data_IF_230567095066
#
_entry.id   IF_230567095066
#
_cell.length_a   1.000
_cell.length_b   1.000
_cell.length_c   1.000
_cell.angle_alpha   90.00
_cell.angle_beta   90.00
_cell.angle_gamma   90.00
#
_symmetry.space_group_name_H-M   'P 1'
#
loop_
_entity.id
_entity.type
_entity.pdbx_description
1 polymer ?
#
# COMPACT_ATOMS: atom_id res chain seq x y z
N UNK A 1 53.27 -41.14 -15.27
CA UNK A 1 53.51 -40.16 -15.03
C UNK A 1 53.45 -39.13 -14.19
N UNK A 2 54.61 -39.18 -13.25
CA UNK A 2 55.40 -37.80 -13.38
C UNK A 2 54.86 -37.02 -12.49
N UNK A 3 55.28 -36.87 -11.75
CA UNK A 3 55.53 -35.45 -10.79
C UNK A 3 56.32 -34.18 -11.31
N UNK A 4 55.94 -33.02 -11.10
CA UNK A 4 56.81 -31.64 -10.61
C UNK A 4 56.09 -30.38 -9.89
N UNK A 5 56.13 -30.14 -8.74
CA UNK A 5 57.02 -29.15 -8.03
C UNK A 5 56.82 -27.86 -8.23
N UNK A 6 56.64 -26.89 -7.55
CA UNK A 6 56.95 -25.58 -6.64
C UNK A 6 57.04 -24.35 -7.74
N UNK A 7 56.73 -22.94 -7.34
CA UNK A 7 57.52 -22.07 -7.14
C UNK A 7 56.71 -21.20 -6.33
N UNK A 8 57.84 -20.97 -5.12
CA UNK A 8 58.02 -20.00 -3.91
C UNK A 8 59.04 -18.51 -4.34
N UNK A 9 58.44 -17.62 -4.42
CA UNK A 9 58.87 -16.23 -4.50
C UNK A 9 57.93 -15.47 -3.70
N UNK A 10 58.75 -14.78 -2.54
CA UNK A 10 59.37 -14.31 -1.52
C UNK A 10 59.61 -12.89 -1.43
N UNK A 11 59.22 -12.46 0.02
CA UNK A 11 59.43 -11.46 0.50
C UNK A 11 60.44 -11.68 2.09
N UNK A 12 61.33 -11.25 1.84
CA UNK A 12 62.52 -11.37 3.08
C UNK A 12 62.69 -10.01 3.28
N UNK A 13 62.36 -9.60 5.08
CA UNK A 13 63.69 -8.72 5.31
C UNK A 13 62.73 -8.22 7.23
N UNK A 14 63.23 -9.19 8.06
CA UNK A 14 63.65 -8.66 9.07
C UNK A 14 63.51 -7.03 9.28
N UNK A 15 63.24 -6.51 10.82
CA UNK A 15 63.27 -7.28 12.01
C UNK A 15 63.01 -6.07 12.99
N UNK A 16 62.59 -6.42 14.50
CA UNK A 16 61.91 -6.48 15.11
C UNK A 16 61.71 -5.13 16.36
N UNK A 17 60.82 -4.49 17.19
CA UNK A 17 60.81 -4.18 18.97
C UNK A 17 60.61 -2.97 18.69
N UNK A 18 58.72 -2.99 19.20
CA UNK A 18 58.57 -2.02 20.50
C UNK A 18 57.22 -2.12 20.50
N UNK A 19 56.61 -3.28 21.28
CA UNK A 19 56.12 -3.39 22.47
C UNK A 19 54.94 -2.65 23.06
N UNK A 20 53.34 -3.22 23.07
CA UNK A 20 52.74 -3.07 23.43
C UNK A 20 51.30 -3.07 22.71
N UNK A 21 50.50 -3.57 21.99
CA UNK A 21 49.48 -4.38 23.29
C UNK A 21 48.90 -5.97 22.41
N UNK A 22 49.13 -6.89 23.25
CA UNK A 22 48.12 -7.73 23.11
C UNK A 22 47.13 -7.72 23.32
N UNK A 23 45.81 -8.31 22.42
CA UNK A 23 45.28 -9.71 22.55
C UNK A 23 44.75 -10.24 21.32
N UNK A 24 45.12 -11.06 20.84
CA UNK A 24 44.82 -12.58 19.80
C UNK A 24 43.36 -12.97 20.15
N UNK A 25 42.88 -13.47 19.02
CA UNK A 25 41.50 -14.79 19.38
C UNK A 25 40.21 -14.24 19.85
N UNK A 26 39.53 -14.74 18.26
CA UNK A 26 38.09 -14.58 18.15
C UNK A 26 37.56 -15.95 19.28
N UNK A 27 35.95 -15.69 18.57
CA UNK A 27 35.13 -17.02 18.57
C UNK A 27 34.31 -17.04 19.80
N UNK A 28 33.18 -16.76 19.96
CA UNK A 28 31.66 -16.91 20.21
C UNK A 28 31.23 -16.52 21.81
N UNK A 29 30.10 -16.38 21.82
CA UNK A 29 29.08 -15.82 22.72
C UNK A 29 29.01 -14.70 23.90
N UNK A 30 27.57 -14.54 23.79
CA UNK A 30 26.33 -14.01 24.44
C UNK A 30 26.46 -12.60 25.37
N UNK A 31 25.18 -11.78 25.05
CA UNK A 31 24.55 -10.36 26.22
C UNK A 31 25.61 -9.63 26.61
N UNK A 32 25.15 -8.35 25.63
CA UNK A 32 25.41 -7.29 27.01
C UNK A 32 24.27 -6.47 26.46
N UNK A 33 23.15 -6.65 27.10
CA UNK A 33 22.34 -5.74 27.45
C UNK A 33 23.08 -4.27 27.52
N UNK A 34 22.14 -3.04 26.80
CA UNK A 34 22.27 -1.80 27.28
C UNK A 34 21.28 -1.46 27.42
N UNK A 35 20.90 -0.80 28.43
CA UNK A 35 19.74 -0.06 28.57
C UNK A 35 19.70 0.91 27.85
N UNK A 36 18.65 1.73 27.46
CA UNK A 36 18.23 3.16 27.36
C UNK A 36 18.92 4.44 27.15
N UNK A 37 19.30 4.95 26.18
CA UNK A 37 18.79 5.86 25.58
C UNK A 37 18.40 6.46 24.25
N UNK A 38 17.27 5.85 24.16
CA UNK A 38 16.45 6.44 22.68
C UNK A 38 16.27 7.98 22.76
N UNK A 39 17.35 8.47 21.94
CA UNK A 39 17.22 9.65 21.38
C UNK A 39 16.04 10.31 21.07
N UNK A 40 15.43 11.37 21.62
CA UNK A 40 13.65 11.54 21.61
C UNK A 40 13.22 11.95 20.39
N UNK A 41 13.35 10.91 19.11
CA UNK A 41 12.39 11.80 18.16
C UNK A 41 11.37 10.48 17.28
N UNK A 42 12.15 9.00 17.96
CA UNK A 42 10.92 7.96 17.37
C UNK A 42 10.41 6.88 18.46
N UNK A 43 10.09 7.73 19.14
CA UNK A 43 9.69 6.41 20.73
C UNK A 43 8.03 7.03 20.59
N UNK A 44 7.06 6.48 19.98
CA UNK A 44 5.54 6.31 19.68
C UNK A 44 5.26 5.66 18.63
N UNK A 45 5.00 4.62 18.35
CA UNK A 45 4.26 4.04 16.82
C UNK A 45 2.91 4.57 17.08
N UNK A 46 2.54 6.05 16.60
CA UNK A 46 1.58 6.68 16.16
C UNK A 46 1.05 5.58 15.41
N UNK A 47 -0.12 5.51 15.24
CA UNK A 47 -0.43 4.69 14.48
C UNK A 47 -1.13 5.95 13.59
N UNK A 48 -1.27 5.38 12.15
CA UNK A 48 -1.74 6.21 11.17
C UNK A 48 -3.06 6.51 11.42
N UNK A 49 -3.47 7.67 11.90
CA UNK A 49 -4.94 8.17 11.99
C UNK A 49 -5.78 7.58 10.94
N UNK A 50 -6.57 6.81 10.71
CA UNK A 50 -6.98 6.08 9.29
C UNK A 50 -8.44 6.22 9.63
N UNK A 51 -9.20 7.07 8.33
CA UNK A 51 -10.50 7.32 7.82
C UNK A 51 -11.31 5.82 7.47
N UNK A 52 -12.60 5.38 7.43
CA UNK A 52 -12.63 4.25 7.01
C UNK A 52 -12.17 3.09 6.75
N UNK A 53 -11.12 3.03 8.03
CA UNK A 53 -10.47 1.61 8.11
C UNK A 53 -9.36 1.62 7.55
N UNK A 54 -9.23 2.22 6.14
CA UNK A 54 -7.37 1.95 5.52
C UNK A 54 -7.36 3.34 4.48
N UNK A 55 -7.78 4.80 5.08
CA UNK A 55 -7.82 5.56 4.14
C UNK A 55 -7.06 6.70 5.16
N UNK A 56 -5.85 7.43 4.90
CA UNK A 56 -5.12 7.80 5.54
C UNK A 56 -5.72 9.64 5.29
N UNK A 57 -6.04 10.24 5.99
CA UNK A 57 -6.06 11.74 5.64
C UNK A 57 -5.01 12.12 5.43
N UNK A 58 -5.53 13.54 3.98
CA UNK A 58 -4.48 14.62 3.47
C UNK A 58 -4.24 15.12 4.51
N UNK A 59 -2.65 15.51 4.79
CA UNK A 59 -1.62 16.15 5.30
C UNK A 59 -2.22 18.02 5.21
N UNK A 60 -2.19 18.22 4.05
CA UNK A 60 -2.62 19.24 3.45
C UNK A 60 -4.15 20.10 2.83
N UNK A 61 -4.80 18.98 3.29
CA UNK A 61 -6.52 19.79 2.95
C UNK A 61 -7.43 19.22 3.65
N UNK A 62 -8.12 20.12 4.01
CA UNK A 62 -9.35 20.08 5.03
C UNK A 62 -10.74 20.03 4.34
N UNK A 63 -11.00 19.87 3.18
CA UNK A 63 -12.33 19.98 2.16
C UNK A 63 -12.46 18.55 1.45
N UNK A 64 -13.38 17.82 1.15
CA UNK A 64 -13.69 16.71 -0.17
C UNK A 64 -15.19 17.14 -0.94
N UNK A 65 -14.82 17.06 -1.72
CA UNK A 65 -14.75 15.72 -2.82
C UNK A 65 -13.06 15.86 -3.49
N UNK A 66 -11.89 15.24 -3.52
CA UNK A 66 -10.44 14.99 -4.13
C UNK A 66 -10.67 15.18 -5.46
N UNK A 67 -11.95 14.24 -5.95
CA UNK A 67 -11.92 14.33 -7.85
C UNK A 67 -12.47 15.41 -8.80
N UNK A 68 -13.50 16.53 -7.47
CA UNK A 68 -13.14 18.08 -8.62
C UNK A 68 -12.45 18.28 -9.02
N UNK A 69 -10.79 18.75 -8.40
CA UNK A 69 -9.89 19.30 -8.89
C UNK A 69 -8.82 19.30 -8.29
N UNK A 70 -7.50 18.62 -8.50
CA UNK A 70 -5.97 18.72 -8.38
C UNK A 70 -5.84 17.31 -7.32
N UNK A 71 -6.47 16.46 -6.71
CA UNK A 71 -6.49 14.88 -6.29
C UNK A 71 -5.84 13.97 -7.37
N UNK A 72 -6.17 14.57 -8.64
CA UNK A 72 -6.20 13.11 -9.91
C UNK A 72 -4.21 13.38 -9.93
N UNK A 73 -3.92 12.32 -10.40
CA UNK A 73 -2.59 12.16 -11.25
C UNK A 73 -2.75 12.97 -12.42
N UNK A 74 -1.43 13.55 -12.97
CA UNK A 74 -1.48 14.16 -14.40
C UNK A 74 -1.77 13.37 -15.17
N UNK A 75 -2.48 13.20 -16.16
CA UNK A 75 -2.67 12.25 -17.57
C UNK A 75 -1.49 13.17 -18.56
N UNK A 76 -1.06 12.46 -19.46
CA UNK A 76 0.30 12.65 -20.48
C UNK A 76 0.24 12.03 -21.53
N UNK A 77 -0.65 13.11 -22.65
CA UNK A 77 -0.93 12.40 -23.83
C UNK A 77 -2.33 10.93 -23.53
N UNK A 78 -1.86 9.69 -23.59
CA UNK A 78 -2.85 8.82 -23.81
C UNK A 78 -3.19 8.07 -22.31
N UNK A 79 -2.05 8.40 -21.61
CA UNK A 79 -1.39 7.36 -20.34
C UNK A 79 -1.39 8.54 -19.10
N UNK A 80 -1.22 7.91 -18.12
CA UNK A 80 -1.01 8.45 -16.42
C UNK A 80 0.02 8.05 -16.09
N UNK A 81 0.96 8.37 -16.23
CA UNK A 81 1.71 7.80 -15.52
C UNK A 81 2.49 7.77 -14.00
N UNK A 82 2.70 7.02 -13.14
CA UNK A 82 2.33 7.07 -12.00
C UNK A 82 3.85 6.32 -11.91
N UNK A 83 4.97 7.49 -10.86
CA UNK A 83 6.16 6.86 -10.25
C UNK A 83 6.32 6.34 -8.91
N UNK A 84 6.36 5.07 -9.22
CA UNK A 84 6.84 3.99 -7.65
C UNK A 84 7.79 4.14 -7.33
N UNK A 85 8.03 3.55 -6.17
CA UNK A 85 9.26 2.86 -5.27
C UNK A 85 9.04 2.00 -4.45
N UNK A 86 9.01 0.73 -4.48
CA UNK A 86 8.60 -0.51 -3.43
C UNK A 86 9.99 -0.46 -2.55
N UNK A 87 9.68 -0.33 -0.95
CA UNK A 87 11.04 -1.15 -0.43
C UNK A 87 11.59 -2.08 -0.44
N UNK A 88 12.87 -2.34 -0.48
CA UNK A 88 13.96 -3.42 -0.59
C UNK A 88 13.54 -4.59 1.16
N UNK A 89 12.60 -3.81 2.17
CA UNK A 89 12.24 -4.79 2.95
C UNK A 89 11.20 -5.59 2.81
N UNK A 90 10.46 -5.36 1.26
CA UNK A 90 9.50 -6.77 1.24
C UNK A 90 10.09 -7.64 0.58
N UNK A 91 9.62 -8.63 1.03
CA UNK A 91 10.09 -10.39 0.97
C UNK A 91 9.09 -10.94 -0.40
N UNK A 92 8.16 -10.42 -0.47
CA UNK A 92 6.86 -11.13 -2.00
C UNK A 92 7.12 -9.85 -2.75
N UNK A 93 7.48 -8.77 -3.27
CA UNK A 93 7.56 -7.96 -4.22
C UNK A 93 7.29 -7.99 -5.60
N UNK A 94 7.12 -9.34 -6.29
CA UNK A 94 6.54 -9.78 -7.28
C UNK A 94 4.92 -9.72 -6.87
N UNK A 95 4.04 -9.78 -6.00
CA UNK A 95 2.82 -9.71 -5.82
C UNK A 95 2.26 -8.06 -6.24
N UNK A 96 3.38 -7.35 -5.36
CA UNK A 96 2.93 -5.90 -5.46
C UNK A 96 3.41 -5.48 -7.38
N UNK A 97 4.45 -6.01 -7.80
CA UNK A 97 4.35 -5.55 -9.07
C UNK A 97 3.22 -5.89 -10.15
N UNK A 98 2.88 -7.70 -9.76
CA UNK A 98 2.19 -8.12 -10.65
C UNK A 98 0.63 -7.02 -9.75
N UNK A 99 0.14 -6.82 -8.99
CA UNK A 99 -0.99 -5.69 -8.68
C UNK A 99 -0.57 -4.23 -9.21
N UNK A 100 0.71 -4.27 -9.68
CA UNK A 100 0.38 -2.92 -10.37
C UNK A 100 0.00 -2.85 -11.78
N UNK A 101 0.91 -3.93 -12.23
CA UNK A 101 1.25 -4.53 -13.66
C UNK A 101 -0.48 -4.55 -14.36
N UNK A 102 -1.64 -5.07 -13.60
CA UNK A 102 -2.68 -5.78 -13.89
C UNK A 102 -3.48 -4.67 -14.08
N UNK A 103 -3.01 -3.28 -13.81
CA UNK A 103 -3.75 -1.93 -14.29
C UNK A 103 -3.40 -1.58 -16.06
N UNK A 104 -2.38 -2.27 -16.05
CA UNK A 104 -2.23 -1.82 -17.73
C UNK A 104 -2.67 -2.32 -18.89
N UNK A 105 -3.20 -3.50 -18.77
CA UNK A 105 -4.14 -4.25 -19.46
C UNK A 105 -5.50 -3.79 -20.03
N UNK A 106 -5.96 -2.83 -19.26
CA UNK A 106 -7.69 -2.60 -19.42
C UNK A 106 -7.94 -1.19 -18.90
N UNK A 107 -6.51 -0.13 -18.40
CA UNK A 107 -7.05 1.07 -18.22
C UNK A 107 -5.82 1.39 -18.85
N UNK A 108 -5.74 3.08 -18.58
CA UNK A 108 -4.42 4.21 -19.15
C UNK A 108 -3.60 4.55 -18.27
N UNK A 109 -3.87 3.54 -16.51
CA UNK A 109 -2.94 3.55 -15.56
C UNK A 109 -1.57 2.99 -16.18
N UNK A 110 -0.61 3.87 -16.26
CA UNK A 110 0.82 2.97 -15.76
C UNK A 110 2.07 3.47 -15.14
N UNK A 111 2.26 2.79 -14.00
CA UNK A 111 3.27 2.56 -13.26
C UNK A 111 4.45 2.70 -13.77
N UNK A 112 5.70 3.20 -13.61
CA UNK A 112 6.70 3.63 -13.37
C UNK A 112 7.96 3.68 -12.52
N UNK A 113 8.93 2.54 -12.96
CA UNK A 113 10.01 2.58 -11.53
C UNK A 113 10.39 4.44 -11.24
N UNK A 114 10.51 4.99 -10.31
CA UNK A 114 11.10 6.34 -9.67
C UNK A 114 12.04 6.67 -9.91
N UNK A 115 12.57 7.29 -10.91
CA UNK A 115 14.26 8.08 -10.73
C UNK A 115 14.12 9.56 -9.88
N UNK A 116 13.47 10.77 -10.36
CA UNK A 116 13.65 11.81 -9.72
C UNK A 116 12.27 12.31 -9.52
N UNK A 117 11.08 11.89 -9.86
CA UNK A 117 9.92 11.98 -9.88
C UNK A 117 9.84 12.89 -8.43
N UNK A 118 8.96 13.97 -8.10
CA UNK A 118 8.75 14.77 -6.82
C UNK A 118 7.34 13.91 -6.17
N UNK A 119 6.60 13.47 -7.59
CA UNK A 119 5.04 13.42 -6.46
C UNK A 119 5.17 11.52 -7.38
N UNK A 120 5.22 10.68 -6.10
CA UNK A 120 5.31 9.47 -6.23
C UNK A 120 4.66 8.17 -5.28
N UNK A 121 3.94 6.77 -5.50
CA UNK A 121 3.83 6.04 -4.54
C UNK A 121 5.19 5.83 -3.64
N UNK A 122 5.38 5.35 -2.72
CA UNK A 122 6.75 4.98 -1.71
C UNK A 122 6.13 3.64 -1.45
N UNK A 123 5.92 2.11 -1.48
CA UNK A 123 4.84 1.06 -0.92
C UNK A 123 6.88 0.82 0.31
N UNK A 124 5.67 0.43 1.47
CA UNK A 124 6.51 0.25 2.68
C UNK A 124 5.79 -0.75 3.45
N UNK A 125 6.72 -1.53 4.03
CA UNK A 125 5.89 -2.52 5.24
C UNK A 125 5.60 -1.86 6.09
N UNK A 126 4.48 -1.28 6.48
CA UNK A 126 4.04 -0.32 7.78
C UNK A 126 3.34 -1.28 8.48
N UNK A 127 1.96 -0.49 9.55
CA UNK A 127 0.91 -1.08 9.99
C UNK A 127 0.18 -1.39 9.58
N UNK A 128 -0.73 -2.34 8.93
CA UNK A 128 -1.61 -2.64 8.22
C UNK A 128 -1.76 -2.24 6.57
N UNK A 129 -3.13 -2.18 5.81
CA UNK A 129 -3.00 -1.97 4.62
C UNK A 129 -3.88 -0.40 4.62
N UNK A 130 -3.11 0.40 3.93
CA UNK A 130 -3.81 1.77 3.94
C UNK A 130 -3.26 2.56 2.87
N UNK A 131 -3.67 3.46 2.41
CA UNK A 131 -3.48 4.82 1.23
C UNK A 131 -3.72 6.27 1.34
N UNK A 132 -3.23 6.86 0.95
CA UNK A 132 -3.89 7.98 0.73
C UNK A 132 -5.39 8.03 -0.35
N UNK A 133 -5.91 9.24 -0.27
CA UNK A 133 -6.62 9.24 -1.35
C UNK A 133 -6.24 10.16 -2.30
N UNK A 134 -6.28 9.61 -3.40
CA UNK A 134 -5.34 10.59 -4.89
C UNK A 134 -4.30 10.57 -4.51
N UNK A 135 -3.40 11.75 -5.42
CA UNK A 135 -2.39 12.62 -5.27
C UNK A 135 -2.03 13.53 -4.42
N UNK A 136 -1.53 13.20 -3.44
CA UNK A 136 -0.73 13.97 -2.33
C UNK A 136 -0.30 15.21 -2.90
N UNK A 137 0.95 14.58 -3.73
CA UNK A 137 2.08 15.78 -3.63
C UNK A 137 3.44 15.29 -3.28
N UNK A 138 4.52 15.14 -3.96
CA UNK A 138 5.67 14.95 -3.01
C UNK A 138 5.41 13.03 -2.66
N UNK A 139 6.44 12.35 -2.39
CA UNK A 139 6.49 11.05 -1.75
C UNK A 139 4.88 10.89 -0.81
N UNK A 140 4.35 10.07 -1.18
CA UNK A 140 3.17 9.56 -0.74
C UNK A 140 2.97 7.82 -0.23
N UNK A 141 2.98 7.51 0.72
CA UNK A 141 3.29 6.20 1.54
C UNK A 141 1.77 5.69 1.01
N UNK A 142 2.19 3.97 0.99
CA UNK A 142 1.35 3.74 0.74
C UNK A 142 1.54 1.95 1.66
N UNK A 143 0.93 1.73 2.70
CA UNK A 143 1.71 0.79 3.58
C UNK A 143 0.81 -0.70 3.31
N UNK A 144 1.63 -1.50 3.00
CA UNK A 144 1.05 -2.97 2.70
C UNK A 144 2.26 -4.04 3.63
N UNK A 145 1.29 -4.21 5.13
CA UNK A 145 2.05 -5.05 5.57
C UNK A 145 2.98 -6.42 4.99
N UNK A 146 3.66 -6.95 5.31
CA UNK A 146 4.58 -7.92 4.81
C UNK A 146 3.51 -9.27 4.99
N UNK A 147 3.17 -9.18 5.91
CA UNK A 147 1.82 -10.13 6.76
C UNK A 147 0.84 -10.46 6.58
N UNK A 148 -0.32 -10.11 5.63
CA UNK A 148 -1.14 -10.01 5.67
C UNK A 148 -1.72 -8.67 4.55
N UNK A 149 -1.14 -8.09 3.80
CA UNK A 149 -1.79 -7.21 2.80
C UNK A 149 -1.12 -7.70 1.26
N UNK A 150 0.21 -8.49 1.33
CA UNK A 150 0.30 -8.71 0.10
C UNK A 150 -0.32 -9.99 -0.77
N UNK A 151 -1.71 -9.48 -0.77
CA UNK A 151 -2.30 -10.42 -1.59
C UNK A 151 -2.79 -9.00 -3.50
N UNK A 152 -3.08 -9.82 -4.30
CA UNK A 152 -3.42 -9.00 -5.78
C UNK A 152 -4.65 -8.20 -5.68
N UNK A 153 -5.48 -8.29 -4.70
CA UNK A 153 -6.42 -7.34 -4.74
C UNK A 153 -6.50 -6.44 -3.24
N UNK A 154 -5.76 -6.79 -2.90
CA UNK A 154 -5.19 -5.49 -1.53
C UNK A 154 -4.51 -4.97 -2.25
N UNK A 155 -3.43 -5.24 -3.05
CA UNK A 155 -2.75 -4.06 -4.29
C UNK A 155 -3.55 -3.00 -4.65
N UNK A 156 -4.33 -3.61 -5.58
CA UNK A 156 -5.30 -3.01 -6.53
C UNK A 156 -6.20 -2.37 -5.30
N UNK A 157 -6.64 -2.57 -4.33
CA UNK A 157 -7.31 -1.81 -3.49
C UNK A 157 -6.70 -0.94 -3.29
N UNK A 158 -5.57 -0.89 -2.27
CA UNK A 158 -4.85 0.49 -2.12
C UNK A 158 -4.42 1.47 -2.96
N UNK A 159 -3.67 0.48 -4.13
CA UNK A 159 -4.05 1.89 -5.66
C UNK A 159 -5.07 1.98 -6.03
N UNK A 160 -5.96 1.68 -6.02
CA UNK A 160 -7.35 2.32 -6.54
C UNK A 160 -7.89 3.67 -5.54
N UNK A 161 -7.06 3.57 -3.76
CA UNK A 161 -7.37 4.98 -3.14
C UNK A 161 -6.19 5.78 -3.67
N UNK A 162 -5.52 5.36 -3.81
CA UNK A 162 -3.96 6.20 -4.47
C UNK A 162 -4.53 6.82 -5.96
N UNK A 163 -5.48 6.47 -6.49
CA UNK A 163 -6.01 6.88 -7.80
C UNK A 163 -7.38 7.72 -7.78
N UNK A 164 -8.24 8.16 -6.47
CA UNK A 164 -8.56 8.91 -5.53
C UNK A 164 -10.34 8.02 -5.96
N UNK A 165 -10.46 6.84 -5.41
CA UNK A 165 -11.59 5.51 -5.17
C UNK A 165 -11.67 5.66 -4.05
N UNK A 166 -12.82 5.84 -3.13
CA UNK A 166 -13.18 5.62 -2.20
C UNK A 166 -13.47 3.71 -2.18
N UNK A 167 -14.52 3.70 -0.94
CA UNK A 167 -14.80 2.22 -0.96
C UNK A 167 -16.52 2.37 -1.45
N UNK A 168 -16.88 1.23 -1.63
CA UNK A 168 -18.00 0.91 -1.79
C UNK A 168 -19.39 1.25 -1.18
N UNK A 169 -19.13 0.83 -0.67
CA UNK A 169 -20.05 0.88 1.21
C UNK A 169 -20.39 2.21 1.27
N UNK A 170 -19.63 3.53 1.22
CA UNK A 170 -19.81 4.48 1.54
C UNK A 170 -20.46 5.50 0.56
N UNK A 171 -20.65 5.12 -0.54
CA UNK A 171 -21.61 5.16 -1.69
C UNK A 171 -22.37 6.05 -1.25
N UNK A 172 -23.09 7.89 -1.71
CA UNK A 172 -23.92 8.60 -1.40
C UNK A 172 -25.21 7.70 -1.95
N UNK A 173 -25.70 6.67 -3.02
CA UNK A 173 -26.91 5.88 -3.23
C UNK A 173 -26.87 4.32 -2.60
N UNK A 174 -25.53 4.33 -1.73
CA UNK A 174 -25.55 2.89 -1.42
C UNK A 174 -26.49 2.54 -0.36
N UNK A 175 -27.81 2.92 0.26
CA UNK A 175 -28.65 2.68 0.88
C UNK A 175 -29.91 2.15 -0.06
N UNK A 176 -30.09 2.36 -1.63
CA UNK A 176 -30.64 1.52 -2.30
C UNK A 176 -30.47 0.38 -2.29
N UNK A 177 -29.35 -0.30 -1.72
CA UNK A 177 -28.60 -1.71 -2.45
C UNK A 177 -28.26 -2.35 -0.74
N UNK A 178 -27.90 -1.46 -0.21
CA UNK A 178 -27.31 -2.33 1.14
C UNK A 178 -28.29 -1.70 2.30
N UNK A 179 -28.35 -2.54 3.22
CA UNK A 179 -28.69 -2.08 5.05
C UNK A 179 -27.40 -1.92 5.52
N UNK A 180 -27.07 -1.39 6.38
CA UNK A 180 -25.77 -1.73 7.56
C UNK A 180 -26.35 -2.18 8.30
N UNK A 181 -25.68 -2.94 9.16
CA UNK A 181 -26.16 -3.87 10.40
C UNK A 181 -25.10 -2.94 11.38
N UNK A 182 -25.66 -2.21 11.82
CA UNK A 182 -24.83 -1.13 13.33
C UNK A 182 -24.65 -1.94 14.69
N UNK A 183 -25.34 -3.01 14.71
CA UNK A 183 -25.35 -4.48 15.77
C UNK A 183 -23.81 -5.10 15.37
N UNK A 184 -23.55 -5.32 14.49
CA UNK A 184 -22.19 -5.88 13.91
C UNK A 184 -21.06 -5.33 13.43
N UNK A 185 -21.46 -4.31 13.68
CA UNK A 185 -20.27 -3.10 13.79
C UNK A 185 -19.41 -2.91 14.80
N UNK A 186 -18.14 -2.70 15.15
CA UNK A 186 -17.19 -2.38 16.67
C UNK A 186 -17.65 -1.34 16.89
N UNK A 187 -17.79 -1.01 18.06
CA UNK A 187 -18.15 0.16 19.02
C UNK A 187 -17.24 1.38 18.47
N UNK A 188 -17.57 2.49 17.91
CA UNK A 188 -16.18 3.34 17.91
C UNK A 188 -16.10 3.73 16.65
N UNK A 189 -15.98 2.02 15.44
CA UNK A 189 -15.68 2.36 14.07
C UNK A 189 -17.44 2.40 13.05
N UNK A 190 -18.04 3.12 13.69
CA UNK A 190 -19.65 3.39 13.09
C UNK A 190 -19.19 4.69 11.72
N UNK A 191 -18.31 5.35 12.13
CA UNK A 191 -17.84 6.12 11.02
C UNK A 191 -17.61 5.40 9.77
N UNK A 192 -16.85 4.60 9.71
CA UNK A 192 -16.28 4.08 8.56
C UNK A 192 -17.72 3.27 7.89
N UNK A 193 -18.99 3.58 8.15
CA UNK A 193 -19.90 2.92 7.49
C UNK A 193 -20.83 4.51 6.97
N UNK A 194 -20.33 5.42 7.21
CA UNK A 194 -21.19 6.59 7.09
C UNK A 194 -20.94 6.94 5.24
N UNK A 195 -21.88 7.21 4.78
CA UNK A 195 -22.18 7.54 3.29
C UNK A 195 -21.39 9.13 2.76
N UNK A 196 -20.90 9.15 2.02
CA UNK A 196 -19.95 10.31 1.27
C UNK A 196 -20.63 11.10 0.45
N UNK A 197 -20.67 12.09 -0.33
CA UNK A 197 -21.25 12.70 -1.13
C UNK A 197 -20.32 12.02 -2.83
N UNK A 198 -20.58 10.82 -3.17
CA UNK A 198 -19.73 10.57 -4.07
C UNK A 198 -20.53 10.98 -5.50
N UNK A 199 -19.12 11.28 -6.40
CA UNK A 199 -19.19 10.50 -7.99
C UNK A 199 -19.12 9.50 -8.11
N UNK A 200 -20.22 8.85 -8.64
CA UNK A 200 -20.56 7.31 -8.97
C UNK A 200 -20.06 6.99 -10.36
N UNK A 201 -19.86 8.19 -11.35
CA UNK A 201 -19.14 8.21 -12.48
C UNK A 201 -20.51 7.44 -13.30
N UNK A 202 -21.44 7.32 -13.08
CA UNK A 202 -22.55 6.96 -13.89
C UNK A 202 -22.30 5.24 -13.66
N UNK A 203 -21.76 4.65 -12.80
CA UNK A 203 -21.95 3.48 -12.84
C UNK A 203 -22.59 2.97 -11.52
N UNK A 204 -23.55 1.56 -11.36
CA UNK A 204 -24.18 0.85 -10.88
C UNK A 204 -23.36 0.77 -9.45
N UNK A 205 -24.40 0.16 -8.69
CA UNK A 205 -23.62 0.07 -7.24
C UNK A 205 -22.96 -1.28 -7.97
N UNK A 206 -21.83 -1.65 -6.94
CA UNK A 206 -21.40 -2.70 -7.46
C UNK A 206 -20.74 -3.94 -5.95
N UNK A 207 -21.84 -4.71 -6.04
CA UNK A 207 -21.43 -5.82 -4.98
C UNK A 207 -19.63 -6.75 -5.39
N UNK A 208 -19.60 -6.82 -6.31
CA UNK A 208 -17.86 -7.28 -6.78
C UNK A 208 -16.69 -6.45 -6.76
N UNK A 209 -16.97 -5.03 -6.12
CA UNK A 209 -15.98 -4.77 -6.35
C UNK A 209 -14.98 -4.81 -5.38
N UNK A 210 -13.92 -4.10 -5.54
CA UNK A 210 -12.70 -4.49 -4.92
C UNK A 210 -12.67 -3.47 -3.93
N UNK A 211 -13.63 -2.77 -3.99
CA UNK A 211 -12.94 -0.87 -3.11
C UNK A 211 -14.29 -1.66 -2.02
N UNK A 212 -14.75 -2.55 -0.89
CA UNK A 212 -15.12 -2.95 -0.02
C UNK A 212 -14.28 -3.00 0.87
N UNK A 213 -14.76 -2.16 2.12
CA UNK A 213 -13.75 -2.63 3.45
C UNK A 213 -13.83 -3.74 3.86
N UNK A 214 -12.75 -4.47 4.25
CA UNK A 214 -12.67 -5.67 5.07
C UNK A 214 -13.75 -6.10 6.46
N UNK A 215 -14.59 -6.82 6.69
CA UNK A 215 -14.91 -7.42 7.72
C UNK A 215 -13.73 -7.47 8.91
N UNK A 216 -13.90 -6.98 10.03
CA UNK A 216 -12.83 -7.56 11.14
C UNK A 216 -13.34 -8.84 11.98
N UNK A 217 -14.16 -9.18 11.81
CA UNK A 217 -15.06 -10.37 12.56
C UNK A 217 -15.67 -11.31 11.84
N UNK A 218 -15.36 -11.53 10.85
CA UNK A 218 -16.35 -12.30 9.67
C UNK A 218 -17.89 -12.47 9.85
N UNK A 219 -18.42 -11.66 10.53
CA UNK A 219 -19.46 -11.32 10.43
C UNK A 219 -19.87 -10.04 9.02
N UNK A 220 -21.31 -10.45 8.32
CA UNK A 220 -21.94 -9.28 7.43
C UNK A 220 -21.86 -7.97 8.20
N UNK A 221 -21.38 -6.81 7.70
CA UNK A 221 -21.75 -5.38 8.64
C UNK A 221 -22.52 -4.94 7.63
N UNK A 222 -22.55 -5.09 6.32
CA UNK A 222 -23.68 -5.09 5.20
C UNK A 222 -24.71 -5.88 4.86
N UNK A 223 -25.86 -6.46 4.49
CA UNK A 223 -26.58 -6.57 3.70
C UNK A 223 -27.10 -6.21 2.41
N UNK A 224 -27.08 -7.11 0.94
CA UNK A 224 -28.11 -6.48 0.08
C UNK A 224 -29.55 -6.66 0.70
N UNK A 225 -30.14 -5.60 -0.05
CA UNK A 225 -31.65 -5.10 0.18
C UNK A 225 -32.60 -6.47 -0.57
N UNK A 226 -32.10 -6.61 -1.70
CA UNK A 226 -33.10 -7.27 -2.70
C UNK A 226 -32.19 -8.92 -2.98
N UNK A 227 -31.13 -9.20 -2.01
CA UNK A 227 -31.16 -10.62 -1.71
C UNK A 227 -30.05 -10.90 -0.60
N UNK A 228 -30.56 -10.82 0.60
CA UNK A 228 -29.70 -11.03 2.21
C UNK A 228 -28.80 -12.22 2.00
N UNK A 229 -28.83 -12.91 1.84
CA UNK A 229 -28.37 -14.31 1.50
C UNK A 229 -26.94 -14.30 0.76
N UNK A 230 -26.70 -12.85 -0.33
CA UNK A 230 -25.61 -12.76 -1.25
C UNK A 230 -24.42 -12.68 -0.01
N UNK A 231 -23.59 -13.20 -0.59
CA UNK A 231 -21.69 -12.91 -0.11
C UNK A 231 -21.47 -12.34 -1.05
N UNK A 232 -20.79 -10.97 -0.14
CA UNK A 232 -20.02 -10.20 -0.92
C UNK A 232 -18.60 -9.14 -0.33
N UNK A 233 -18.28 -8.54 -0.91
CA UNK A 233 -16.56 -7.81 -0.24
C UNK A 233 -15.19 -9.05 -0.11
N UNK A 234 -15.85 -10.00 -1.15
CA UNK A 234 -14.56 -10.96 -1.30
C UNK A 234 -14.05 -11.01 -2.22
N UNK A 235 -13.77 -9.95 -3.00
CA UNK A 235 -13.31 -9.73 -4.51
C UNK A 235 -11.66 -10.19 -4.36
N UNK A 236 -11.35 -11.01 -5.44
CA UNK A 236 -10.08 -11.33 -5.80
C UNK A 236 -9.41 -10.38 -6.48
N UNK A 237 -10.00 -9.44 -7.26
CA UNK A 237 -9.76 -8.71 -8.18
C UNK A 237 -10.50 -7.45 -8.59
N UNK A 238 -10.30 -6.51 -9.25
CA UNK A 238 -11.24 -5.24 -9.91
C UNK A 238 -11.97 -5.95 -10.46
N UNK A 239 -13.50 -5.42 -10.13
CA UNK A 239 -14.76 -5.77 -11.18
C UNK A 239 -14.72 -4.66 -12.63
N UNK A 240 -15.38 -5.43 -13.70
CA UNK A 240 -15.23 -4.55 -14.63
C UNK A 240 -16.06 -2.84 -14.23
N UNK A 241 -16.65 -2.58 -13.14
CA UNK A 241 -17.55 -1.30 -12.60
C UNK A 241 -15.97 -0.44 -12.22
N UNK A 242 -14.98 -1.40 -11.70
CA UNK A 242 -14.22 -0.45 -10.81
C UNK A 242 -13.24 -0.18 -12.45
N UNK A 243 -12.81 -0.98 -12.76
CA UNK A 243 -12.06 -0.34 -14.36
C UNK A 243 -13.01 0.56 -14.96
N UNK A 244 -14.11 0.48 -15.39
CA UNK A 244 -14.87 1.31 -15.81
C UNK A 244 -14.99 2.84 -15.12
N UNK A 245 -14.88 2.58 -13.85
CA UNK A 245 -14.58 3.87 -13.48
C UNK A 245 -13.32 4.67 -13.36
N UNK A 246 -12.08 4.09 -13.17
CA UNK A 246 -10.66 4.41 -13.40
C UNK A 246 -10.72 5.32 -14.63
N UNK A 247 -11.48 4.49 -15.89
CA UNK A 247 -11.29 4.48 -17.22
C UNK A 247 -12.27 6.20 -17.68
N UNK A 248 -12.98 6.25 -16.85
CA UNK A 248 -14.14 7.43 -17.21
C UNK A 248 -13.23 8.79 -16.10
N UNK A 249 -12.86 8.32 -15.16
CA UNK A 249 -12.25 9.60 -14.08
C UNK A 249 -10.92 9.92 -14.45
N UNK A 250 -10.08 9.10 -15.78
CA UNK A 250 -9.30 9.50 -16.02
C UNK A 250 -8.42 9.95 -17.40
N UNK A 251 -10.19 9.57 -17.90
CA UNK A 251 -10.68 9.49 -19.55
C UNK A 251 -9.56 8.98 -20.26
N UNK A 252 -9.59 7.84 -19.88
CA UNK A 252 -8.47 6.40 -21.11
C UNK A 252 -9.56 6.92 -22.42
N UNK A 253 -8.44 6.75 -23.34
CA UNK A 253 -9.30 6.04 -24.83
C UNK A 253 -9.53 4.64 -24.95
N UNK A 254 -10.57 4.25 -25.58
CA UNK A 254 -10.63 3.21 -25.93
C UNK A 254 -10.40 2.91 -26.88
#
# INVERSE_FOLDING_TARGET
EVNLKSLNVGISSFLPQKRAELKEIGVYENALVHKNKCLSLFCGSAETPLIYGDIAPSKSRNAVPCTATGCKWPKSGDYVYIPVYISSSYTERNIIIRGLVSFHSSTCIRFVWRTSHVDYLYFYSGTGCWSYLGRQGGLQAVSLRNNGCLYHSTVQHEVSHALGFHHEQVRSDRDSYVQVLPQNIIPGYEHNFEKIQTNNLGTPYDFNSVMYAFSKNGQPTLLSKANPSLDFGRATSMSANDIARINKLYGCSE
#
